data_IF_584388588863
#
_entry.id   IF_584388588863
#
_cell.length_a   1.000
_cell.length_b   1.000
_cell.length_c   1.000
_cell.angle_alpha   90.00
_cell.angle_beta   90.00
_cell.angle_gamma   90.00
#
_symmetry.space_group_name_H-M   'P 1'
#
loop_
_entity.id
_entity.type
_entity.pdbx_description
1 polymer ?
#
# COMPACT_ATOMS: atom_id res chain seq x y z
N UNK A 1 -8.80 3.67 -13.78
CA UNK A 1 -8.92 3.67 -12.76
C UNK A 1 -8.38 4.75 -11.79
N UNK A 2 -9.07 5.23 -11.14
CA UNK A 2 -8.10 6.47 -9.58
C UNK A 2 -8.02 5.44 -8.65
N UNK A 3 -6.65 5.50 -8.36
CA UNK A 3 -6.07 5.27 -6.57
C UNK A 3 -5.31 6.00 -6.11
N UNK A 4 -6.83 6.04 -4.71
CA UNK A 4 -5.81 7.39 -3.82
C UNK A 4 -5.34 6.32 -2.56
N UNK A 5 -3.68 7.09 -2.69
CA UNK A 5 -3.01 6.17 -1.37
C UNK A 5 -2.90 6.76 -0.36
N UNK A 6 -3.43 6.23 0.45
CA UNK A 6 -3.14 6.74 1.95
C UNK A 6 -1.79 5.69 2.54
N UNK A 7 -1.07 6.73 3.44
CA UNK A 7 0.64 6.14 4.19
C UNK A 7 0.26 6.21 5.64
N UNK A 8 0.38 4.68 5.82
CA UNK A 8 0.71 4.36 7.30
C UNK A 8 1.99 3.87 7.80
N UNK A 9 2.88 4.80 8.66
CA UNK A 9 4.12 4.36 9.59
C UNK A 9 4.00 3.29 10.72
N UNK A 10 4.48 2.45 10.35
CA UNK A 10 4.85 1.43 10.97
C UNK A 10 6.49 1.54 12.26
N UNK A 11 5.94 1.81 13.48
CA UNK A 11 7.20 2.66 14.16
C UNK A 11 8.03 4.15 13.85
N UNK A 12 9.49 3.73 14.28
CA UNK A 12 9.72 5.63 14.14
C UNK A 12 10.74 5.79 12.41
N UNK A 13 10.53 6.63 12.93
CA UNK A 13 11.05 6.52 10.79
C UNK A 13 12.82 6.88 11.08
N UNK A 14 13.50 6.26 9.84
CA UNK A 14 14.60 5.65 9.97
C UNK A 14 15.82 6.71 10.25
N UNK A 15 17.14 6.91 11.16
CA UNK A 15 18.18 7.79 11.30
C UNK A 15 18.81 7.74 10.21
N UNK A 16 19.26 6.45 9.29
CA UNK A 16 19.52 6.27 7.68
C UNK A 16 18.54 7.00 6.78
N UNK A 17 19.16 8.07 6.41
CA UNK A 17 18.78 8.91 5.42
C UNK A 17 18.68 7.83 3.95
N UNK A 18 19.71 7.26 3.27
CA UNK A 18 20.03 6.89 2.49
C UNK A 18 19.13 5.47 2.49
N UNK A 19 18.66 4.70 3.57
CA UNK A 19 17.56 3.87 3.96
C UNK A 19 16.14 3.94 4.07
N UNK A 20 16.11 5.58 4.23
CA UNK A 20 14.58 5.78 4.16
C UNK A 20 14.52 6.45 3.04
N UNK A 21 15.68 6.85 2.01
CA UNK A 21 15.26 7.20 0.78
C UNK A 21 14.87 6.08 -0.39
N UNK A 22 15.58 4.95 -0.09
CA UNK A 22 15.18 3.71 -0.63
C UNK A 22 14.10 3.28 -0.66
N UNK A 23 13.85 3.25 0.85
CA UNK A 23 12.15 2.73 1.39
C UNK A 23 11.42 3.51 -0.09
N UNK A 24 11.53 4.90 0.30
CA UNK A 24 10.42 6.13 -0.30
C UNK A 24 10.69 5.72 -2.05
N UNK A 25 11.86 5.47 -2.23
CA UNK A 25 12.24 4.93 -3.87
C UNK A 25 10.95 3.88 -4.02
N UNK A 26 10.78 2.64 -3.56
CA UNK A 26 10.35 1.62 -3.22
C UNK A 26 8.91 1.19 -3.01
N UNK A 27 8.49 2.41 -2.22
CA UNK A 27 7.00 2.74 -2.34
C UNK A 27 6.74 3.52 -3.46
N UNK A 28 7.00 4.45 -4.29
CA UNK A 28 6.99 4.70 -5.11
C UNK A 28 6.73 3.85 -5.89
N UNK A 29 7.32 3.20 -6.41
CA UNK A 29 7.82 1.70 -7.44
C UNK A 29 6.62 1.30 -7.14
N UNK A 30 6.18 0.96 -5.94
CA UNK A 30 4.89 -0.03 -5.98
C UNK A 30 3.63 0.52 -5.96
N UNK A 31 3.60 1.45 -5.64
CA UNK A 31 2.11 2.30 -6.02
C UNK A 31 1.98 2.82 -7.81
N UNK A 32 3.24 3.09 -8.15
CA UNK A 32 2.98 3.12 -9.96
C UNK A 32 2.46 1.61 -10.65
N UNK A 33 3.11 0.40 -10.25
CA UNK A 33 2.97 -0.74 -10.21
C UNK A 33 1.76 -1.01 -10.30
N UNK A 34 0.97 -1.15 -9.32
CA UNK A 34 -0.73 -1.06 -8.45
C UNK A 34 -1.10 -0.18 -9.49
N UNK A 35 -1.48 1.10 -9.72
CA UNK A 35 -1.90 1.67 -10.95
C UNK A 35 -1.69 1.64 -12.39
N UNK A 36 -0.76 0.55 -12.73
CA UNK A 36 -0.34 0.27 -14.08
C UNK A 36 -1.31 -1.34 -14.38
N UNK A 37 -0.94 -2.08 -13.03
CA UNK A 37 -1.77 -3.27 -13.41
C UNK A 37 -3.45 -3.39 -13.24
N UNK A 38 -3.43 -1.87 -12.13
CA UNK A 38 -4.72 -1.86 -12.03
C UNK A 38 -5.88 -1.53 -13.43
N UNK A 39 -4.81 -0.26 -13.97
CA UNK A 39 -5.44 0.00 -15.54
C UNK A 39 -5.18 -1.02 -17.11
N UNK A 40 -4.44 -1.41 -16.54
CA UNK A 40 -4.24 -2.85 -17.71
C UNK A 40 -5.22 -3.91 -17.44
N UNK A 41 -5.06 -4.05 -16.31
CA UNK A 41 -6.23 -5.65 -15.99
C UNK A 41 -7.40 -5.67 -15.76
N UNK A 42 -8.20 -4.53 -14.82
CA UNK A 42 -9.57 -4.44 -14.82
C UNK A 42 -10.33 -3.73 -15.70
N UNK A 43 -11.54 -4.56 -16.57
CA UNK A 43 -12.02 -3.99 -17.55
C UNK A 43 -13.71 -4.02 -16.84
N UNK A 44 -13.71 -3.28 -15.26
CA UNK A 44 -15.01 -2.91 -15.60
C UNK A 44 -14.91 -1.46 -14.99
N UNK A 45 -16.27 -0.43 -14.87
CA UNK A 45 -16.19 0.50 -14.56
C UNK A 45 -15.50 1.26 -13.70
N UNK A 46 -14.98 2.69 -14.44
CA UNK A 46 -13.99 3.50 -13.59
C UNK A 46 -14.46 3.65 -12.04
N UNK A 47 -13.87 2.94 -11.19
CA UNK A 47 -13.67 3.85 -9.63
C UNK A 47 -12.61 4.54 -9.43
N UNK A 48 -13.35 4.82 -8.07
CA UNK A 48 -11.93 5.41 -7.13
C UNK A 48 -11.96 4.15 -6.15
N UNK A 49 -10.28 3.97 -5.73
CA UNK A 49 -10.45 2.88 -4.78
C UNK A 49 -9.52 3.72 -3.46
N UNK A 50 -9.20 3.30 -2.55
CA UNK A 50 -8.33 4.01 -1.57
C UNK A 50 -7.77 2.75 -0.95
N UNK A 51 -6.78 2.90 -1.32
CA UNK A 51 -5.42 1.86 -0.53
C UNK A 51 -4.11 2.15 0.55
N UNK A 52 -4.10 1.24 1.23
CA UNK A 52 -3.22 2.01 2.63
C UNK A 52 -2.39 1.22 2.27
N UNK A 53 -0.76 1.95 1.93
CA UNK A 53 0.32 1.55 1.93
C UNK A 53 1.09 1.66 2.81
N UNK A 54 1.75 0.53 3.53
CA UNK A 54 2.83 0.73 5.02
C UNK A 54 3.71 0.53 4.73
N UNK A 55 4.62 1.43 5.32
CA UNK A 55 5.93 2.20 5.27
C UNK A 55 6.84 1.48 6.69
N UNK A 56 7.21 0.37 6.90
CA UNK A 56 7.93 -0.65 7.65
C UNK A 56 9.15 0.05 8.60
N UNK A 57 9.13 -0.13 9.93
CA UNK A 57 10.38 0.77 10.30
C UNK A 57 11.75 -0.18 10.25
N UNK A 58 11.86 -1.32 9.56
CA UNK A 58 12.54 -2.16 9.09
C UNK A 58 12.51 -3.25 7.85
N UNK A 59 13.45 -2.85 7.07
CA UNK A 59 13.55 -3.87 5.39
C UNK A 59 13.17 -3.07 4.63
N UNK A 60 13.62 -3.50 3.27
CA UNK A 60 12.86 -2.13 2.22
C UNK A 60 12.04 -2.45 1.46
N UNK A 61 11.10 -3.50 1.98
CA UNK A 61 9.97 -4.06 1.33
C UNK A 61 8.67 -3.41 1.73
N UNK A 62 8.05 -2.19 1.03
CA UNK A 62 6.78 -1.39 1.44
C UNK A 62 5.57 -2.97 1.00
N UNK A 63 4.50 -2.93 2.26
CA UNK A 63 3.62 -3.65 2.18
C UNK A 63 1.89 -2.52 1.20
N UNK A 64 1.43 -3.06 1.27
CA UNK A 64 -0.10 -2.51 1.34
C UNK A 64 -1.48 -3.55 2.17
N UNK A 65 -2.52 -2.89 2.60
CA UNK A 65 -3.46 -3.31 2.87
C UNK A 65 -4.84 -2.91 2.20
N UNK A 66 -5.52 -4.35 1.41
CA UNK A 66 -6.40 -4.20 0.97
C UNK A 66 -8.03 -4.46 1.36
N UNK A 67 -7.91 -4.11 2.85
CA UNK A 67 -9.37 -4.22 3.65
C UNK A 67 -10.09 -3.32 3.04
N UNK A 68 -10.06 -1.90 3.03
CA UNK A 68 -11.26 -1.06 2.21
C UNK A 68 -11.58 -1.47 0.88
N UNK A 69 -10.78 -2.50 -0.13
CA UNK A 69 -11.95 -2.91 -1.28
C UNK A 69 -12.79 -3.96 -1.21
N UNK A 70 -13.91 -3.32 -1.48
CA UNK A 70 -15.32 -4.13 -1.47
C UNK A 70 -15.31 -4.56 -2.88
N UNK A 71 -14.66 -4.52 -4.03
CA UNK A 71 -14.48 -5.05 -5.58
C UNK A 71 -13.64 -6.32 -5.63
N UNK A 72 -14.52 -7.40 -6.01
CA UNK A 72 -13.86 -9.21 -5.62
C UNK A 72 -12.80 -8.94 -6.85
N UNK A 73 -13.11 -8.63 -7.93
CA UNK A 73 -11.78 -8.57 -9.03
C UNK A 73 -10.98 -7.83 -8.58
N UNK A 74 -10.88 -6.64 -8.15
CA UNK A 74 -9.99 -5.55 -8.11
C UNK A 74 -9.04 -6.41 -6.91
N UNK A 75 -9.23 -6.99 -6.05
CA UNK A 75 -8.94 -7.69 -4.71
C UNK A 75 -8.34 -9.29 -5.56
N UNK A 76 -8.97 -9.41 -6.53
CA UNK A 76 -8.16 -10.99 -7.16
C UNK A 76 -6.59 -10.31 -8.31
N UNK A 77 -7.19 -9.31 -8.52
CA UNK A 77 -5.75 -8.68 -9.73
C UNK A 77 -5.04 -8.37 -8.48
N UNK A 78 -4.76 -7.55 -7.58
CA UNK A 78 -4.06 -7.41 -6.34
C UNK A 78 -3.41 -8.49 -6.07
N UNK A 79 -3.90 -9.73 -5.71
CA UNK A 79 -3.57 -10.43 -4.85
C UNK A 79 -2.61 -11.71 -5.50
N UNK A 80 -3.31 -11.99 -6.95
CA UNK A 80 -3.02 -12.03 -8.20
C UNK A 80 -1.23 -11.63 -8.23
N UNK A 81 -1.31 -10.41 -8.40
CA UNK A 81 0.46 -9.39 -9.10
C UNK A 81 0.87 -9.47 -7.34
N UNK A 82 0.51 -8.98 -6.43
CA UNK A 82 0.90 -8.39 -5.55
C UNK A 82 0.97 -9.21 -4.26
N UNK A 83 1.07 -10.58 -4.30
CA UNK A 83 0.57 -11.29 -2.79
C UNK A 83 1.72 -11.17 -1.85
N UNK A 84 2.95 -11.29 -2.23
CA UNK A 84 4.10 -10.98 -1.25
C UNK A 84 3.70 -9.80 -0.61
N UNK A 85 3.56 -8.44 -1.69
CA UNK A 85 2.97 -6.93 -0.60
C UNK A 85 1.98 -6.62 0.13
N UNK A 86 0.93 -8.17 0.24
CA UNK A 86 -0.07 -7.74 0.91
C UNK A 86 0.23 -7.86 2.47
N UNK A 87 0.07 -6.89 3.37
CA UNK A 87 0.10 -7.42 5.01
C UNK A 87 -0.95 -6.91 4.98
N UNK A 88 -2.17 -7.42 6.70
CA UNK A 88 -3.58 -6.80 6.88
C UNK A 88 -2.39 -5.86 8.44
N UNK A 89 -3.78 -4.99 7.95
CA UNK A 89 -3.19 -3.88 9.46
C UNK A 89 -4.00 -4.49 10.59
N UNK A 90 -3.64 -4.68 12.24
CA UNK A 90 -3.93 -4.88 13.36
C UNK A 90 -4.82 -3.55 13.26
N UNK A 91 -5.99 -3.67 14.13
CA UNK A 91 -6.45 -2.66 14.94
C UNK A 91 -5.97 -1.72 15.89
N UNK A 92 -4.85 -2.21 16.70
CA UNK A 92 -3.91 -1.35 17.29
C UNK A 92 -3.06 -0.67 16.04
N UNK A 93 -2.59 -1.25 15.45
CA UNK A 93 -1.42 -0.14 14.10
C UNK A 93 -2.14 0.53 13.16
N UNK A 94 -3.78 0.68 13.10
CA UNK A 94 -4.45 1.76 12.58
C UNK A 94 -4.64 2.82 14.12
N UNK A 95 -4.95 2.11 15.32
CA UNK A 95 -5.23 3.83 16.00
C UNK A 95 -4.14 3.93 16.40
N UNK A 96 -3.22 3.17 16.51
CA UNK A 96 -1.75 4.06 17.17
C UNK A 96 -1.34 5.07 15.21
N UNK A 97 -2.12 5.10 14.75
CA UNK A 97 -1.62 6.05 13.20
C UNK A 97 -2.57 6.74 13.38
N UNK A 98 -3.23 6.78 13.96
CA UNK A 98 -4.92 7.79 14.17
C UNK A 98 -4.76 8.72 15.18
N UNK A 99 -3.77 8.24 16.50
CA UNK A 99 -3.55 9.26 18.19
C UNK A 99 -2.29 9.57 17.87
N UNK A 100 -1.76 9.45 16.98
CA UNK A 100 -0.47 10.34 16.29
C UNK A 100 -0.09 11.83 15.87
N UNK A 101 -1.39 12.56 15.59
CA UNK A 101 -1.80 13.55 14.93
C UNK A 101 -1.55 14.53 16.26
#
# INVERSE_FOLDING_TARGET
MYVKYSNIRLGSKRKNYLKEKELSSNIRSLKRDIQETLNEEYSGEFKEIELTVIKPSRGLTPKFNMDNIRDKEIRKILKANFGDNLRKLTTEEIQNNLCNY
#
